data_IF_272780997924
#
_entry.id   IF_272780997924
#
_cell.length_a   1.000
_cell.length_b   1.000
_cell.length_c   1.000
_cell.angle_alpha   90.00
_cell.angle_beta   90.00
_cell.angle_gamma   90.00
#
_symmetry.space_group_name_H-M   'P 1'
#
loop_
_entity.id
_entity.type
_entity.pdbx_description
1 polymer ?
#
# COMPACT_ATOMS: atom_id res chain seq x y z
N UNK A 1 18.27 3.45 -2.49
CA UNK A 1 17.65 2.65 -3.45
C UNK A 1 16.34 2.95 -2.71
N UNK A 2 15.20 3.13 -2.91
CA UNK A 2 13.98 3.05 -2.38
C UNK A 2 13.57 1.75 -1.81
N UNK A 3 13.56 1.24 -0.40
CA UNK A 3 13.48 0.21 0.06
C UNK A 3 11.98 0.53 1.26
N UNK A 4 11.25 -0.84 1.45
CA UNK A 4 9.72 -0.99 2.66
C UNK A 4 10.49 -0.59 4.30
N UNK A 5 11.60 -1.10 3.97
CA UNK A 5 12.71 -1.54 5.12
C UNK A 5 13.52 -0.08 5.71
N UNK A 6 13.97 -0.43 6.72
CA UNK A 6 14.48 0.50 7.87
C UNK A 6 16.20 -0.24 6.54
N UNK A 7 17.17 0.95 7.11
CA UNK A 7 18.40 0.70 6.50
C UNK A 7 19.24 -0.13 7.43
N UNK A 8 20.34 -1.28 7.23
CA UNK A 8 20.40 -1.68 5.96
C UNK A 8 19.43 -2.65 6.04
N UNK A 9 18.93 -2.35 4.08
CA UNK A 9 17.62 -3.27 3.51
C UNK A 9 17.95 -3.76 2.15
N UNK A 10 17.01 -4.47 1.45
CA UNK A 10 17.88 -4.58 0.00
C UNK A 10 16.66 -3.33 -0.39
N UNK A 11 16.98 -3.33 -2.22
CA UNK A 11 16.53 -2.15 -3.04
C UNK A 11 15.61 -2.45 -3.80
N UNK A 12 14.82 -2.16 -3.69
CA UNK A 12 13.62 -2.15 -4.49
C UNK A 12 13.68 -1.55 -6.01
N UNK A 13 13.41 -2.43 -7.01
CA UNK A 13 13.72 -2.23 -8.64
C UNK A 13 13.03 -0.96 -8.51
N UNK A 14 13.25 -0.24 -10.08
CA UNK A 14 12.76 1.23 -10.36
C UNK A 14 11.58 0.05 -10.92
N UNK A 15 10.50 1.20 -10.67
CA UNK A 15 8.99 0.96 -11.05
C UNK A 15 7.96 2.13 -11.53
N UNK A 16 7.25 1.85 -12.50
CA UNK A 16 6.08 3.05 -12.88
C UNK A 16 5.19 2.30 -11.99
N UNK A 17 5.07 1.47 -11.90
CA UNK A 17 3.56 0.94 -10.62
C UNK A 17 4.53 -0.12 -9.89
N UNK A 18 3.90 -0.30 -8.89
CA UNK A 18 4.13 -1.50 -7.73
C UNK A 18 3.43 -1.91 -6.97
N UNK A 19 2.67 -3.21 -6.88
CA UNK A 19 2.07 -3.86 -6.53
C UNK A 19 2.73 -4.27 -5.29
N UNK A 20 2.24 -3.93 -3.81
CA UNK A 20 2.67 -4.72 -2.34
C UNK A 20 1.34 -5.53 -2.20
N UNK A 21 1.23 -6.58 -2.23
CA UNK A 21 0.20 -7.39 -1.36
C UNK A 21 0.96 -8.35 -0.15
N UNK A 22 0.25 -9.10 0.93
CA UNK A 22 -0.03 -9.72 1.79
C UNK A 22 0.78 -9.11 3.07
N UNK A 23 1.69 -9.75 4.25
CA UNK A 23 1.66 -9.72 5.23
C UNK A 23 2.50 -8.29 5.31
N UNK A 24 2.47 -7.49 5.42
CA UNK A 24 3.73 -6.24 5.68
C UNK A 24 3.03 -5.71 6.47
N UNK A 25 4.12 -5.19 7.74
CA UNK A 25 4.69 -4.67 8.77
C UNK A 25 3.90 -3.30 8.70
N UNK A 26 3.40 -2.64 9.70
CA UNK A 26 2.09 -1.41 9.90
C UNK A 26 3.70 -0.07 9.51
N UNK A 27 4.66 -0.44 9.75
CA UNK A 27 5.31 0.87 9.21
C UNK A 27 5.90 0.90 7.99
N UNK A 28 5.59 0.41 6.96
CA UNK A 28 6.30 -0.50 5.76
C UNK A 28 5.71 0.99 4.42
N UNK A 29 4.42 1.56 4.61
CA UNK A 29 4.14 2.79 3.26
C UNK A 29 5.26 3.74 4.03
N UNK A 30 5.50 4.02 5.32
CA UNK A 30 5.96 5.41 5.86
C UNK A 30 7.77 4.82 5.60
N UNK A 31 8.42 4.15 5.68
CA UNK A 31 9.48 3.91 5.20
C UNK A 31 10.15 3.55 3.90
N UNK A 32 8.49 3.65 2.75
CA UNK A 32 8.99 3.16 1.67
C UNK A 32 8.43 5.15 1.35
N UNK A 33 7.91 5.71 1.38
CA UNK A 33 7.66 6.90 1.32
C UNK A 33 9.47 7.86 1.64
N UNK A 34 9.57 7.80 2.82
CA UNK A 34 11.32 8.37 2.89
C UNK A 34 11.93 7.92 2.39
N UNK A 35 12.26 6.52 2.23
CA UNK A 35 13.57 6.36 1.21
C UNK A 35 13.52 6.16 0.04
N UNK A 36 12.47 6.02 -0.95
CA UNK A 36 12.00 6.97 -2.25
C UNK A 36 12.40 8.52 -1.81
N UNK A 37 12.00 9.36 -1.23
CA UNK A 37 11.72 10.92 -1.19
C UNK A 37 13.59 10.56 -0.94
N UNK A 38 14.17 10.44 0.19
CA UNK A 38 15.74 10.50 0.08
C UNK A 38 16.01 10.23 -0.82
N UNK A 39 16.25 8.89 -1.43
CA UNK A 39 17.16 8.41 -2.75
C UNK A 39 17.03 9.15 -3.82
N UNK A 40 15.81 9.49 -3.95
CA UNK A 40 15.42 10.26 -5.68
C UNK A 40 15.47 11.62 -5.33
N UNK A 41 15.82 11.86 -4.00
CA UNK A 41 15.85 13.24 -3.73
C UNK A 41 14.28 14.21 -4.19
N UNK A 42 13.18 13.19 -4.33
CA UNK A 42 11.93 13.77 -4.63
C UNK A 42 11.69 15.19 -4.25
N UNK A 43 10.82 16.20 -4.44
CA UNK A 43 10.26 17.22 -3.86
C UNK A 43 9.10 16.57 -3.03
N UNK A 44 8.25 15.88 -3.44
CA UNK A 44 6.85 15.94 -2.95
C UNK A 44 6.77 13.96 -3.10
N UNK A 45 5.62 13.39 -2.13
CA UNK A 45 5.31 12.18 -2.05
C UNK A 45 3.94 12.43 -1.26
N UNK A 46 2.95 11.58 -1.54
CA UNK A 46 1.77 11.60 -1.29
C UNK A 46 1.52 9.96 -0.71
N UNK A 47 1.02 9.89 0.62
CA UNK A 47 0.70 8.45 0.69
C UNK A 47 -1.20 8.31 1.28
N UNK A 48 -1.93 7.61 1.00
CA UNK A 48 -3.04 7.98 0.73
C UNK A 48 -3.55 6.90 1.95
N UNK A 49 -4.51 6.91 2.86
CA UNK A 49 -4.59 5.67 3.53
C UNK A 49 -6.11 5.73 4.21
N UNK A 50 -7.04 4.74 4.21
CA UNK A 50 -8.55 4.86 4.56
C UNK A 50 -8.86 5.64 6.17
N UNK A 51 -8.24 5.57 6.91
CA UNK A 51 -8.30 5.30 8.33
C UNK A 51 -7.01 6.43 9.23
N UNK A 52 -7.05 7.29 9.63
CA UNK A 52 -5.92 7.89 10.42
C UNK A 52 -5.47 6.99 11.87
N UNK A 53 -6.80 6.30 12.24
CA UNK A 53 -7.10 6.07 13.60
C UNK A 53 -6.14 4.60 13.23
N UNK A 54 -6.88 3.69 12.60
CA UNK A 54 -6.14 2.51 12.21
C UNK A 54 -4.63 2.43 12.19
N UNK A 55 -4.48 3.00 11.19
CA UNK A 55 -2.90 3.63 10.80
C UNK A 55 -2.13 3.80 12.27
N UNK A 56 -2.64 4.92 12.54
CA UNK A 56 -1.94 5.20 14.17
C UNK A 56 -1.96 4.31 15.25
N UNK A 57 -2.60 3.33 14.86
CA UNK A 57 -2.93 2.37 16.32
C UNK A 57 -2.26 1.02 15.88
N UNK A 58 -2.27 1.03 14.43
CA UNK A 58 -1.20 -0.06 14.12
C UNK A 58 0.47 0.45 13.82
N UNK A 59 0.70 1.68 14.04
CA UNK A 59 2.26 1.73 13.95
C UNK A 59 2.37 2.07 15.46
N UNK A 60 1.45 2.17 16.11
CA UNK A 60 2.14 1.92 18.28
C UNK A 60 1.83 0.94 18.43
N UNK A 61 1.31 -0.45 18.23
CA UNK A 61 1.44 -1.37 18.67
C UNK A 61 2.18 -2.31 17.84
N UNK A 62 2.95 -1.79 16.61
CA UNK A 62 3.90 -2.45 15.72
C UNK A 62 4.94 -2.03 16.48
N UNK A 63 5.01 -0.49 17.54
CA UNK A 63 6.60 0.05 18.24
C UNK A 63 7.70 -0.20 17.48
N UNK A 64 7.62 -0.07 16.10
CA UNK A 64 8.98 0.31 15.44
C UNK A 64 10.38 0.86 16.24
N UNK A 65 10.94 0.32 16.05
CA UNK A 65 12.72 0.95 16.97
C UNK A 65 13.13 1.39 15.71
N UNK A 66 13.06 1.68 14.70
CA UNK A 66 13.70 2.95 13.71
C UNK A 66 13.19 3.87 14.13
N UNK A 67 11.48 3.62 14.21
CA UNK A 67 11.00 5.58 13.83
C UNK A 67 11.04 6.00 15.14
N UNK A 68 11.31 5.23 16.75
CA UNK A 68 11.56 5.88 17.59
C UNK A 68 12.93 6.40 17.83
N UNK A 69 14.07 5.85 17.33
CA UNK A 69 15.07 6.37 17.35
C UNK A 69 15.77 7.44 16.37
N UNK A 70 15.05 6.94 15.29
CA UNK A 70 15.71 7.82 14.49
C UNK A 70 14.51 8.98 13.69
N UNK A 71 13.22 9.22 14.25
CA UNK A 71 12.39 10.10 14.03
C UNK A 71 12.18 11.23 14.11
N UNK A 72 13.43 11.72 15.39
CA UNK A 72 14.06 13.36 15.67
C UNK A 72 15.01 13.39 14.66
N UNK A 73 15.82 12.90 13.63
CA UNK A 73 16.81 13.06 13.01
C UNK A 73 16.42 13.65 12.05
N UNK A 74 17.52 14.82 11.57
CA UNK A 74 17.53 16.06 10.50
C UNK A 74 16.77 15.25 8.99
N UNK A 75 17.36 14.39 8.82
CA UNK A 75 17.20 13.76 7.20
C UNK A 75 15.98 13.03 7.77
N UNK A 76 15.37 12.44 8.50
CA UNK A 76 14.16 11.83 9.04
C UNK A 76 12.95 12.79 9.06
N UNK A 77 13.44 14.09 9.34
CA UNK A 77 12.05 15.13 9.76
C UNK A 77 12.23 15.79 7.82
N UNK A 78 13.29 15.84 7.57
CA UNK A 78 13.46 16.26 6.21
C UNK A 78 12.59 15.28 4.85
N UNK A 79 12.59 13.90 5.46
CA UNK A 79 11.84 13.00 4.51
C UNK A 79 10.29 12.88 4.93
N UNK A 80 9.74 13.50 6.50
CA UNK A 80 8.82 13.45 6.79
C UNK A 80 8.21 15.00 5.48
N UNK A 81 8.78 15.84 5.76
CA UNK A 81 8.37 17.17 5.91
C UNK A 81 8.14 17.04 4.18
N UNK A 82 8.44 16.28 3.29
CA UNK A 82 8.11 16.31 1.55
C UNK A 82 6.93 15.09 1.23
N UNK A 83 6.22 14.23 2.49
CA UNK A 83 5.37 13.62 2.32
C UNK A 83 4.08 13.67 3.08
N UNK A 84 2.61 13.95 2.25
CA UNK A 84 1.91 14.27 2.89
C UNK A 84 0.88 12.95 2.92
N UNK A 85 0.30 12.89 4.56
CA UNK A 85 -0.64 11.86 4.55
C UNK A 85 -1.80 12.51 4.34
N UNK A 86 -3.05 11.86 3.32
CA UNK A 86 -3.91 12.08 3.32
C UNK A 86 -5.11 10.73 3.63
N UNK A 87 -6.10 10.84 4.09
CA UNK A 87 -6.87 9.90 4.67
C UNK A 87 -8.63 9.77 4.18
N UNK A 88 -8.69 10.01 3.32
CA UNK A 88 -10.41 9.08 2.43
C UNK A 88 -11.04 8.36 3.25
N UNK A 89 -12.19 8.53 3.89
CA UNK A 89 -12.93 7.67 4.43
C UNK A 89 -14.17 6.44 3.88
N UNK A 90 -13.73 6.97 2.53
CA UNK A 90 -14.51 6.05 1.24
C UNK A 90 -13.97 6.20 0.18
N UNK A 91 -14.54 5.07 -0.65
CA UNK A 91 -14.05 5.09 -1.62
C UNK A 91 -14.07 6.31 -2.84
N UNK A 92 -15.60 6.59 -2.61
CA UNK A 92 -15.89 7.95 -3.40
C UNK A 92 -14.75 9.27 -2.69
N UNK A 93 -14.64 9.24 -1.42
CA UNK A 93 -14.01 10.33 -1.02
C UNK A 93 -12.13 10.54 -1.64
N UNK A 94 -11.83 9.03 -2.14
CA UNK A 94 -10.75 8.62 -2.62
C UNK A 94 -10.60 9.04 -4.13
N UNK A 95 -11.87 8.78 -4.98
CA UNK A 95 -12.01 9.22 -6.31
C UNK A 95 -11.28 10.96 -6.45
N UNK A 96 -12.51 11.31 -5.38
CA UNK A 96 -12.70 13.34 -5.84
C UNK A 96 -11.48 13.17 -5.49
N UNK A 97 -10.50 12.95 -4.53
CA UNK A 97 -9.02 13.16 -3.82
C UNK A 97 -8.13 12.91 -5.36
N UNK A 98 -8.30 11.89 -5.75
CA UNK A 98 -7.38 12.05 -6.85
C UNK A 98 -8.22 12.68 -8.13
N UNK A 99 -8.87 12.66 -8.06
CA UNK A 99 -9.14 14.73 -9.31
C UNK A 99 -9.11 15.54 -9.10
N UNK A 100 -8.98 15.26 -7.87
CA UNK A 100 -8.37 17.08 -7.49
C UNK A 100 -6.81 17.17 -7.82
N UNK A 101 -5.79 16.16 -8.02
CA UNK A 101 -4.67 16.59 -7.70
C UNK A 101 -4.04 17.28 -8.98
N UNK A 102 -3.80 18.21 -9.05
CA UNK A 102 -2.69 19.04 -9.74
C UNK A 102 -1.51 20.09 -9.46
N UNK A 103 -0.82 20.50 -10.25
CA UNK A 103 0.69 21.35 -9.86
C UNK A 103 -0.31 22.33 -9.81
N UNK A 104 0.33 23.67 -9.49
CA UNK A 104 -0.22 25.10 -8.95
C UNK A 104 0.43 25.54 -10.47
N UNK A 105 -0.03 25.99 -11.25
CA UNK A 105 0.70 26.69 -12.58
C UNK A 105 0.56 28.03 -12.15
N UNK A 106 0.83 28.69 -10.67
CA UNK A 106 1.11 30.31 -10.35
C UNK A 106 0.21 30.95 -10.53
N UNK A 107 -1.10 30.76 -10.74
CA UNK A 107 -2.25 32.33 -11.15
C UNK A 107 -2.95 32.00 -9.68
N UNK A 108 -3.37 32.82 -9.14
CA UNK A 108 -4.12 32.68 -8.10
C UNK A 108 -5.62 32.25 -8.09
N UNK A 109 -5.77 31.40 -9.33
CA UNK A 109 -6.95 31.20 -9.44
C UNK A 109 -7.40 29.52 -9.28
N UNK A 110 -5.80 29.01 -9.46
CA UNK A 110 -5.30 27.67 -9.52
C UNK A 110 -5.37 27.10 -8.01
N UNK A 111 -5.38 28.20 -6.53
CA UNK A 111 -5.59 27.47 -5.52
C UNK A 111 -6.31 26.99 -5.06
N UNK A 112 -7.39 25.66 -5.32
CA UNK A 112 -8.61 25.01 -5.26
C UNK A 112 -8.61 24.62 -3.73
N UNK A 113 -7.43 23.64 -3.21
CA UNK A 113 -7.43 23.62 -2.15
C UNK A 113 -6.15 23.22 -1.52
N UNK A 114 -5.62 23.32 -0.60
CA UNK A 114 -3.81 23.43 -0.08
C UNK A 114 -3.54 21.99 0.00
N UNK A 115 -4.68 20.83 0.22
CA UNK A 115 -4.12 19.38 0.03
C UNK A 115 -4.33 18.67 -1.07
N UNK A 116 -4.63 19.23 -2.22
CA UNK A 116 -5.06 18.77 -3.61
C UNK A 116 -4.27 19.68 -4.78
N UNK A 117 -3.83 20.81 -4.54
CA UNK A 117 -3.22 21.49 -5.16
C UNK A 117 -1.96 21.89 -4.84
N UNK A 118 -0.79 21.55 -5.24
CA UNK A 118 0.60 20.97 -4.60
C UNK A 118 1.02 22.25 -5.76
N UNK A 119 2.40 22.74 -4.44
CA UNK A 119 3.50 23.27 -5.10
C UNK A 119 4.20 22.83 -6.23
N UNK A 120 4.39 21.73 -5.87
CA UNK A 120 4.79 20.90 -6.91
C UNK A 120 4.52 19.23 -7.40
N UNK A 121 4.38 19.29 -8.03
CA UNK A 121 3.50 17.61 -8.46
C UNK A 121 4.22 16.58 -7.65
N UNK A 122 3.51 15.54 -6.96
CA UNK A 122 3.92 14.41 -6.52
C UNK A 122 4.45 13.50 -7.39
N UNK A 123 5.90 13.28 -7.12
CA UNK A 123 6.92 12.06 -7.92
C UNK A 123 6.19 10.91 -7.41
N UNK A 124 5.33 10.42 -6.32
CA UNK A 124 5.49 9.41 -6.04
C UNK A 124 3.51 9.47 -5.45
N UNK A 125 2.69 8.60 -5.47
CA UNK A 125 1.46 8.05 -5.08
C UNK A 125 1.68 6.70 -4.00
N UNK A 126 1.33 6.56 -3.10
CA UNK A 126 1.47 5.50 -2.59
C UNK A 126 -0.19 5.18 -1.89
N UNK A 127 -1.22 4.39 -2.57
CA UNK A 127 -2.36 4.10 -1.87
C UNK A 127 -2.07 2.89 -0.77
N UNK A 128 -2.61 2.76 0.26
CA UNK A 128 -2.22 2.07 2.05
C UNK A 128 -4.06 1.45 1.99
N UNK A 129 -4.14 -0.02 2.05
CA UNK A 129 -4.79 -0.37 2.43
C UNK A 129 -6.02 -0.53 1.92
N UNK A 130 -6.50 -0.31 0.40
CA UNK A 130 -7.37 -0.09 -0.34
C UNK A 130 -8.26 -1.07 0.14
N UNK A 131 -8.65 -2.33 0.08
CA UNK A 131 -9.18 -3.46 0.29
C UNK A 131 -10.07 -3.29 1.49
N UNK A 132 -9.73 -2.62 2.42
CA UNK A 132 -10.61 -2.13 3.96
C UNK A 132 -11.52 -1.44 3.43
N UNK A 133 -11.65 -0.76 2.56
CA UNK A 133 -12.64 0.05 1.91
C UNK A 133 -14.24 -0.90 1.27
N UNK A 134 -13.59 -1.92 1.09
CA UNK A 134 -14.95 -3.22 0.69
C UNK A 134 -15.08 -4.62 1.50
N UNK A 135 -14.08 -4.95 2.25
CA UNK A 135 -14.52 -5.73 3.21
C UNK A 135 -15.85 -5.34 4.46
N UNK A 136 -16.26 -4.29 4.58
CA UNK A 136 -17.54 -4.04 5.08
C UNK A 136 -18.79 -3.26 3.84
N UNK A 137 -18.69 -3.43 2.63
CA UNK A 137 -19.33 -2.93 1.84
C UNK A 137 -19.85 -4.18 1.38
N UNK A 138 -21.20 -4.27 1.19
CA UNK A 138 -21.96 -5.37 1.01
C UNK A 138 -22.44 -5.25 -0.44
N UNK A 139 -22.45 -4.02 -1.32
CA UNK A 139 -22.91 -3.93 -2.48
C UNK A 139 -21.57 -3.46 -3.61
N UNK A 140 -20.49 -3.98 -2.70
CA UNK A 140 -18.81 -4.03 -3.52
C UNK A 140 -18.46 -5.47 -4.27
N UNK A 141 -18.27 -4.62 -5.38
CA UNK A 141 -18.15 -5.47 -7.09
C UNK A 141 -16.73 -5.31 -7.15
N UNK A 142 -15.68 -6.56 -7.88
CA UNK A 142 -14.49 -6.75 -8.20
C UNK A 142 -14.40 -5.31 -9.38
N UNK A 143 -15.72 -5.28 -10.17
CA UNK A 143 -15.89 -3.81 -10.72
C UNK A 143 -15.34 -2.56 -10.08
N UNK A 144 -15.92 -2.50 -8.93
CA UNK A 144 -15.86 -1.50 -8.01
C UNK A 144 -14.30 -1.24 -7.47
N UNK A 145 -13.60 -2.00 -7.31
CA UNK A 145 -12.02 -2.07 -6.58
C UNK A 145 -11.19 -1.63 -7.81
N UNK A 146 -11.58 -2.35 -8.93
CA UNK A 146 -11.17 -2.06 -10.35
C UNK A 146 -11.29 -0.51 -10.79
N UNK A 147 -12.15 -0.20 -10.24
CA UNK A 147 -12.70 1.51 -10.81
C UNK A 147 -11.24 2.20 -9.88
N UNK A 148 -11.40 2.00 -8.90
CA UNK A 148 -10.53 2.53 -7.66
C UNK A 148 -9.01 2.99 -8.54
N UNK A 149 -8.27 1.53 -9.03
CA UNK A 149 -7.30 1.37 -9.40
C UNK A 149 -6.99 2.42 -11.28
N UNK A 150 -8.38 2.06 -11.46
CA UNK A 150 -8.09 3.09 -12.81
C UNK A 150 -7.96 4.23 -12.78
N UNK A 151 -8.50 4.59 -11.60
CA UNK A 151 -8.85 6.39 -11.56
C UNK A 151 -7.27 6.86 -10.53
N UNK A 152 -6.56 6.03 -9.70
CA UNK A 152 -4.93 6.02 -9.68
C UNK A 152 -4.25 6.03 -10.71
N UNK A 153 -4.23 4.76 -11.46
CA UNK A 153 -3.61 5.13 -12.65
C UNK A 153 -3.84 6.57 -14.08
N UNK A 154 -5.06 6.72 -14.21
CA UNK A 154 -5.55 8.24 -14.67
C UNK A 154 -5.31 9.16 -14.31
N UNK A 155 -4.70 9.25 -12.69
CA UNK A 155 -4.31 10.58 -11.73
C UNK A 155 -2.81 10.75 -12.25
N UNK A 156 -1.95 9.61 -12.12
CA UNK A 156 -0.50 9.27 -12.37
C UNK A 156 -0.32 9.77 -13.88
N UNK A 157 -1.15 9.32 -14.85
CA UNK A 157 -1.19 9.73 -16.34
C UNK A 157 -0.97 11.05 -16.24
N UNK A 158 -2.53 11.69 -16.17
CA UNK A 158 -2.81 12.81 -15.99
C UNK A 158 -1.84 14.05 -15.27
N UNK A 159 -0.98 14.12 -14.24
CA UNK A 159 -0.20 14.83 -13.38
C UNK A 159 1.37 13.91 -14.41
N UNK A 160 1.86 12.76 -14.46
CA UNK A 160 2.87 12.83 -15.51
C UNK A 160 2.89 13.70 -16.93
N UNK A 161 1.42 14.00 -17.46
CA UNK A 161 1.26 14.68 -18.87
C UNK A 161 1.16 16.18 -18.75
N UNK A 162 0.28 16.79 -17.32
CA UNK A 162 1.07 17.88 -17.09
C UNK A 162 2.31 18.18 -16.09
N UNK A 163 3.27 17.22 -15.74
CA UNK A 163 4.52 18.11 -15.41
C UNK A 163 5.36 17.69 -16.08
N UNK A 164 5.65 16.90 -17.20
CA UNK A 164 6.54 15.93 -17.94
C UNK A 164 7.52 15.47 -17.48
N UNK A 165 7.26 15.00 -15.82
CA UNK A 165 8.35 14.44 -15.33
C UNK A 165 7.26 13.40 -14.45
N UNK A 166 7.77 11.84 -14.62
CA UNK A 166 7.31 10.85 -14.38
C UNK A 166 6.84 10.62 -12.69
N UNK A 167 5.94 10.51 -12.74
CA UNK A 167 4.63 9.79 -11.47
C UNK A 167 5.12 8.61 -11.13
N UNK A 168 5.32 8.18 -10.68
CA UNK A 168 5.05 6.68 -9.51
C UNK A 168 3.89 6.28 -8.81
N UNK A 169 3.08 5.15 -8.97
CA UNK A 169 2.30 4.48 -7.99
C UNK A 169 2.81 3.21 -7.68
N UNK A 170 2.23 3.81 -6.31
CA UNK A 170 2.36 2.08 -5.19
C UNK A 170 1.05 1.87 -4.68
N UNK A 171 0.65 0.40 -4.89
CA UNK A 171 -0.17 0.03 -3.60
C UNK A 171 0.35 -0.74 -2.87
N UNK A 172 -0.17 -1.02 -1.61
CA UNK A 172 0.46 -1.04 -0.36
C UNK A 172 -1.13 -1.61 0.11
N UNK A 173 -1.24 -3.38 0.29
CA UNK A 173 -2.66 -3.79 0.33
C UNK A 173 -2.33 -4.78 0.92
N UNK A 174 -2.60 -5.12 2.70
CA UNK A 174 -2.34 -6.61 3.16
C UNK A 174 -3.49 -7.63 3.18
N UNK A 175 -4.64 -6.65 3.05
CA UNK A 175 -6.13 -7.50 2.84
C UNK A 175 -6.49 -8.27 1.51
N UNK A 176 -5.33 -7.47 0.56
CA UNK A 176 -5.86 -7.86 -0.83
C UNK A 176 -5.76 -9.74 -1.33
N UNK A 177 -4.89 -10.32 -1.02
CA UNK A 177 -4.82 -11.47 -1.12
C UNK A 177 -6.14 -12.56 -0.69
N UNK A 178 -7.06 -12.04 0.44
CA UNK A 178 -8.11 -12.65 0.93
C UNK A 178 -9.37 -12.05 0.42
N UNK A 179 -9.37 -10.86 0.00
CA UNK A 179 -10.06 -10.30 -1.03
C UNK A 179 -11.00 -10.72 -2.06
N UNK A 180 -11.54 -11.48 -1.70
CA UNK A 180 -13.04 -12.01 -2.61
C UNK A 180 -14.15 -10.86 -2.94
N UNK A 181 -15.09 -10.64 -4.22
CA UNK A 181 -16.06 -9.70 -4.32
C UNK A 181 -16.44 -10.62 -5.57
N UNK A 182 -17.83 -10.86 -5.52
CA UNK A 182 -18.69 -10.78 -6.91
C UNK A 182 -18.23 -10.07 -8.21
N UNK A 183 -18.45 -10.77 -8.79
CA UNK A 183 -18.23 -10.00 -10.40
C UNK A 183 -19.86 -9.20 -10.55
N UNK A 184 -21.08 -9.92 -10.31
CA UNK A 184 -21.71 -8.70 -10.37
C UNK A 184 -22.65 -8.33 -9.21
N UNK A 185 -23.09 -7.04 -9.01
CA UNK A 185 -23.91 -6.88 -7.95
C UNK A 185 -24.99 -7.81 -7.19
N UNK A 186 -24.93 -8.67 -6.21
CA UNK A 186 -26.30 -9.23 -5.95
C UNK A 186 -27.86 -8.52 -6.10
N UNK A 187 -28.82 -9.30 -6.51
CA UNK A 187 -29.88 -8.74 -6.91
C UNK A 187 -31.03 -8.79 -5.40
N UNK A 188 -30.85 -7.97 -4.65
CA UNK A 188 -31.52 -8.07 -3.18
C UNK A 188 -32.69 -8.21 -4.02
N UNK A 189 -33.76 -9.13 -4.07
CA UNK A 189 -34.66 -9.94 -4.38
C UNK A 189 -35.17 -9.79 -2.66
N UNK A 190 -35.86 -8.79 -2.39
CA UNK A 190 -36.88 -8.37 -1.16
C UNK A 190 -38.02 -9.47 -1.18
N UNK A 191 -38.11 -10.55 -0.86
CA UNK A 191 -39.35 -11.62 -1.10
C UNK A 191 -39.59 -11.22 0.44
N UNK A 192 -40.62 -11.39 0.54
CA UNK A 192 -41.89 -10.66 1.87
C UNK A 192 -42.23 -11.19 3.09
N UNK A 193 -41.58 -12.71 2.62
CA UNK A 193 -41.97 -14.05 3.47
C UNK A 193 -40.70 -15.14 4.02
N UNK A 194 -40.21 -15.23 4.67
CA UNK A 194 -39.20 -16.00 4.83
C UNK A 194 -37.61 -15.95 4.23
N UNK A 195 -37.04 -15.04 4.12
CA UNK A 195 -35.94 -14.72 2.96
C UNK A 195 -34.76 -15.83 3.46
N UNK A 196 -34.36 -16.88 2.88
CA UNK A 196 -32.89 -17.64 2.43
C UNK A 196 -32.29 -16.04 1.92
N UNK A 197 -31.05 -16.28 2.82
CA UNK A 197 -29.87 -14.86 2.39
C UNK A 197 -29.43 -15.11 1.08
N UNK A 198 -29.91 -14.80 0.04
CA UNK A 198 -29.23 -15.04 -1.26
C UNK A 198 -28.07 -14.41 -1.72
N UNK A 199 -27.00 -14.20 -0.49
CA UNK A 199 -25.82 -13.93 -0.89
C UNK A 199 -24.45 -15.36 -1.04
N UNK A 200 -25.46 -16.49 -0.75
CA UNK A 200 -24.43 -17.99 -0.77
C UNK A 200 -23.85 -17.83 -2.09
N UNK A 201 -24.75 -17.92 -3.07
CA UNK A 201 -24.68 -18.41 -4.10
C UNK A 201 -23.84 -17.60 -5.34
N UNK A 202 -23.51 -16.45 -4.88
CA UNK A 202 -23.01 -15.41 -6.04
C UNK A 202 -21.11 -15.99 -6.15
N UNK A 203 -21.29 -16.28 -7.25
CA UNK A 203 -19.17 -16.58 -7.71
C UNK A 203 -18.91 -15.21 -7.23
N UNK A 204 -17.57 -15.72 -6.30
CA UNK A 204 -16.89 -14.14 -5.66
C UNK A 204 -15.26 -15.06 -6.70
N UNK A 205 -14.70 -13.90 -6.97
CA UNK A 205 -13.57 -13.87 -7.91
C UNK A 205 -12.24 -12.79 -6.78
N UNK A 206 -10.46 -13.70 -6.98
CA UNK A 206 -9.97 -13.30 -6.26
C UNK A 206 -9.37 -11.78 -6.48
N UNK A 207 -9.61 -10.86 -6.01
CA UNK A 207 -9.28 -9.25 -6.69
C UNK A 207 -7.77 -9.27 -6.59
N UNK A 208 -7.02 -9.37 -6.35
CA UNK A 208 -5.56 -10.12 -6.36
C UNK A 208 -5.05 -10.27 -7.59
N UNK A 209 -5.71 -11.22 -8.55
CA UNK A 209 -5.04 -12.33 -9.41
C UNK A 209 -5.52 -10.99 -10.60
N UNK A 210 -6.60 -10.12 -10.75
CA UNK A 210 -7.05 -9.02 -11.68
C UNK A 210 -6.07 -8.14 -11.39
N UNK A 211 -5.62 -7.46 -10.52
CA UNK A 211 -5.25 -5.99 -10.66
C UNK A 211 -3.79 -6.48 -10.22
N UNK A 212 -3.00 -7.30 -9.86
CA UNK A 212 -2.07 -7.20 -10.59
C UNK A 212 -1.50 -7.21 -11.87
N UNK A 213 -2.33 -7.64 -12.97
CA UNK A 213 -2.24 -7.47 -14.32
C UNK A 213 -1.83 -5.52 -14.81
N UNK A 214 -2.35 -4.87 -13.97
CA UNK A 214 -2.27 -3.69 -14.20
C UNK A 214 -1.01 -2.99 -13.80
N UNK A 215 -0.21 -3.51 -13.04
CA UNK A 215 1.39 -3.49 -12.18
C UNK A 215 2.48 -3.71 -13.16
N UNK A 216 3.26 -3.20 -13.00
CA UNK A 216 4.87 -3.91 -13.65
C UNK A 216 5.36 -4.17 -12.82
N UNK A 217 5.48 -3.75 -11.16
CA UNK A 217 6.12 -4.81 -10.46
C UNK A 217 5.07 -5.53 -9.74
N UNK A 218 4.93 -6.80 -8.98
CA UNK A 218 3.99 -7.27 -8.03
C UNK A 218 5.01 -7.83 -6.82
N UNK A 219 5.03 -7.47 -5.61
CA UNK A 219 5.54 -7.98 -4.02
C UNK A 219 4.63 -8.35 -3.61
N UNK A 220 4.92 -10.05 -3.13
CA UNK A 220 3.88 -11.06 -2.74
C UNK A 220 4.84 -11.11 -1.15
N UNK A 221 4.13 -10.68 0.21
CA UNK A 221 4.78 -11.04 1.39
C UNK A 221 4.13 -12.35 1.98
N UNK A 222 5.07 -13.36 1.89
CA UNK A 222 4.13 -14.33 2.41
C UNK A 222 5.09 -14.75 4.13
N UNK A 223 4.57 -14.98 5.22
CA UNK A 223 4.82 -15.40 6.28
C UNK A 223 5.17 -16.96 6.34
N UNK A 224 6.37 -17.39 6.52
CA UNK A 224 7.27 -19.02 6.26
C UNK A 224 6.86 -19.11 7.70
N UNK A 225 5.66 -20.01 7.87
CA UNK A 225 4.84 -20.90 8.98
C UNK A 225 6.13 -22.54 8.77
N UNK A 226 6.90 -22.11 9.01
CA UNK A 226 8.08 -22.50 9.84
C UNK A 226 7.18 -23.63 10.92
N UNK A 227 6.34 -24.54 10.87
CA UNK A 227 6.03 -25.81 11.90
C UNK A 227 6.88 -25.61 12.71
N UNK A 228 6.61 -25.08 14.28
CA UNK A 228 7.48 -25.22 15.55
C UNK A 228 7.85 -26.48 15.86
N UNK A 229 9.14 -26.83 15.16
CA UNK A 229 9.84 -27.65 15.57
C UNK A 229 10.48 -27.96 16.49
N UNK A 230 9.63 -28.31 17.94
CA UNK A 230 10.38 -28.47 19.25
C UNK A 230 11.83 -27.72 19.71
N UNK A 231 11.93 -26.22 19.62
CA UNK A 231 12.62 -25.59 20.46
C UNK A 231 11.88 -25.44 21.38
N UNK A 232 12.31 -25.67 22.36
CA UNK A 232 12.94 -25.22 23.66
C UNK A 232 11.81 -23.71 24.39
N UNK A 233 11.42 -23.88 25.11
CA UNK A 233 10.12 -23.21 26.02
C UNK A 233 11.05 -21.92 26.16
N UNK A 234 12.17 -21.08 26.48
CA UNK A 234 12.58 -20.32 27.37
C UNK A 234 13.04 -19.14 26.82
N UNK A 235 12.22 -18.29 25.54
CA UNK A 235 12.53 -17.16 25.94
C UNK A 235 11.66 -16.55 25.24
N UNK A 236 10.44 -15.37 25.53
CA UNK A 236 8.98 -15.27 24.98
C UNK A 236 9.66 -13.55 23.90
N UNK A 237 10.54 -14.66 22.44
CA UNK A 237 10.62 -13.57 21.66
C UNK A 237 10.33 -14.59 20.30
N UNK A 238 9.15 -14.13 20.07
CA UNK A 238 8.50 -14.52 18.35
C UNK A 238 9.19 -14.12 17.69
N UNK A 239 9.86 -15.03 17.26
CA UNK A 239 10.68 -14.85 15.80
C UNK A 239 9.38 -15.14 14.58
N UNK A 240 9.59 -14.13 13.45
CA UNK A 240 8.76 -14.44 12.58
C UNK A 240 9.37 -13.99 11.06
N UNK A 241 9.78 -15.32 10.50
CA UNK A 241 10.77 -15.92 9.35
C UNK A 241 9.39 -14.84 8.18
N UNK A 242 9.85 -14.31 7.26
CA UNK A 242 9.14 -13.47 6.06
C UNK A 242 9.84 -13.87 5.05
N UNK A 243 9.24 -14.21 3.99
CA UNK A 243 9.89 -13.68 2.19
C UNK A 243 8.77 -12.82 1.98
N UNK A 244 9.81 -12.09 0.79
CA UNK A 244 8.88 -11.57 -0.43
C UNK A 244 9.53 -11.67 -1.38
N UNK A 245 8.24 -11.66 -2.48
CA UNK A 245 8.62 -12.37 -3.90
C UNK A 245 8.18 -11.16 -4.77
N UNK A 246 9.24 -10.75 -5.43
CA UNK A 246 9.11 -9.70 -6.43
C UNK A 246 9.04 -10.28 -7.54
N UNK A 247 7.80 -10.09 -8.29
CA UNK A 247 7.83 -10.59 -10.06
C UNK A 247 7.82 -9.16 -10.59
N UNK A 248 8.04 -8.86 -12.11
CA UNK A 248 7.87 -8.00 -13.46
C UNK A 248 7.02 -8.62 -14.23
N UNK A 249 5.55 -7.87 -14.25
CA UNK A 249 4.65 -8.31 -15.40
C UNK A 249 4.95 -8.30 -16.53
N UNK A 250 4.51 -9.28 -17.55
CA UNK A 250 5.03 -9.22 -18.86
C UNK A 250 6.60 -9.87 -18.82
N UNK A 251 7.15 -9.92 -18.06
CA UNK A 251 8.22 -10.94 -18.33
C UNK A 251 7.50 -12.39 -18.89
N UNK A 252 8.75 -12.79 -19.62
CA UNK A 252 8.30 -14.24 -20.61
C UNK A 252 8.84 -14.92 -19.27
N UNK A 253 8.52 -15.57 -18.08
CA UNK A 253 8.00 -16.61 -17.02
C UNK A 253 9.54 -17.03 -17.04
N UNK A 254 10.67 -16.81 -17.08
CA UNK A 254 12.38 -17.30 -17.14
C UNK A 254 12.15 -16.63 -15.52
N UNK A 255 12.88 -17.46 -15.06
CA UNK A 255 13.50 -17.06 -13.53
C UNK A 255 14.72 -16.01 -12.98
N UNK A 256 15.17 -15.05 -14.64
CA UNK A 256 15.40 -13.75 -14.40
C UNK A 256 14.89 -12.70 -14.24
N UNK A 257 13.47 -12.83 -14.11
CA UNK A 257 12.69 -11.77 -13.99
C UNK A 257 11.56 -12.04 -12.15
N UNK A 258 12.48 -12.78 -11.36
CA UNK A 258 11.82 -13.11 -9.74
C UNK A 258 13.00 -12.67 -9.20
N UNK A 259 12.55 -11.31 -7.64
CA UNK A 259 13.74 -10.86 -7.39
C UNK A 259 13.22 -11.79 -5.56
N UNK A 260 13.96 -12.52 -5.02
CA UNK A 260 13.62 -13.19 -3.49
C UNK A 260 14.01 -12.51 -2.08
N UNK A 261 13.72 -11.70 -1.40
CA UNK A 261 13.78 -11.23 -0.09
C UNK A 261 13.87 -12.04 0.87
N UNK A 262 14.78 -12.51 1.71
CA UNK A 262 14.13 -13.39 3.10
C UNK A 262 14.70 -12.31 4.20
N UNK A 263 13.52 -11.87 4.89
CA UNK A 263 14.03 -11.77 6.73
C UNK A 263 13.53 -12.54 7.68
N UNK A 264 13.97 -11.83 9.08
CA UNK A 264 13.66 -12.28 10.07
C UNK A 264 12.80 -11.03 10.86
N UNK A 265 11.92 -11.47 11.07
CA UNK A 265 10.95 -9.84 12.82
C UNK A 265 11.30 -10.62 14.21
N UNK A 266 12.08 -10.07 14.49
CA UNK A 266 12.00 -10.55 16.28
C UNK A 266 11.15 -9.59 16.72
N UNK A 267 10.35 -10.05 17.67
CA UNK A 267 9.52 -9.13 17.89
C UNK A 267 10.08 -9.37 19.78
N UNK A 268 10.68 -8.14 20.21
CA UNK A 268 11.37 -8.12 21.79
C UNK A 268 10.41 -7.09 22.70
N UNK A 269 9.32 -7.27 23.40
CA UNK A 269 9.29 -6.49 24.42
C UNK A 269 9.71 -6.25 25.58
N UNK A 270 10.29 -4.77 25.86
CA UNK A 270 9.77 -3.88 25.48
C UNK A 270 10.23 -2.86 24.17
N UNK A 271 11.42 -3.59 23.17
CA UNK A 271 12.31 -3.49 22.68
C UNK A 271 11.51 -3.31 21.06
N UNK A 272 10.55 -3.18 20.97
CA UNK A 272 10.01 -3.22 19.72
C UNK A 272 10.58 -4.15 18.69
N UNK A 273 10.21 -3.93 17.52
CA UNK A 273 10.30 -4.81 16.37
C UNK A 273 11.54 -4.57 15.79
N UNK A 274 12.62 -5.58 15.50
CA UNK A 274 14.10 -5.69 15.14
C UNK A 274 13.88 -6.55 13.52
N UNK A 275 14.51 -5.99 12.55
CA UNK A 275 14.70 -6.79 11.33
C UNK A 275 16.45 -7.58 10.85
N UNK A 276 16.38 -8.40 10.80
CA UNK A 276 17.38 -9.21 10.47
C UNK A 276 16.94 -10.02 8.94
N UNK A 277 18.16 -9.82 8.20
CA UNK A 277 18.48 -10.49 6.35
C UNK A 277 19.46 -11.76 6.34
#
# INVERSE_FOLDING_TARGET
MATIFPSPAPALPDFESLLLKGALHASAPIHFCYSYVLHYDIPKAVLVTPSRERLVRALKQYNDDWVRERGGDGLTCKAASRVDVLYPKTPSHLVFLLTLFHEALGTKEDYLHPKTTFATAPSLIVLHELSSYFLEDPEATVSSYLTLIHHALSTVSSLTAQTGKRVALAIIDSGLEDLRLPLVKPVSLVVDDGAIPAAENSRRESVAYLVQRYFDWTGTIEEDITSPSEWQETVITTLHKRCCRFRRAGGQGGEQDETIWHWTEEFSPPNGVRFSW
#
